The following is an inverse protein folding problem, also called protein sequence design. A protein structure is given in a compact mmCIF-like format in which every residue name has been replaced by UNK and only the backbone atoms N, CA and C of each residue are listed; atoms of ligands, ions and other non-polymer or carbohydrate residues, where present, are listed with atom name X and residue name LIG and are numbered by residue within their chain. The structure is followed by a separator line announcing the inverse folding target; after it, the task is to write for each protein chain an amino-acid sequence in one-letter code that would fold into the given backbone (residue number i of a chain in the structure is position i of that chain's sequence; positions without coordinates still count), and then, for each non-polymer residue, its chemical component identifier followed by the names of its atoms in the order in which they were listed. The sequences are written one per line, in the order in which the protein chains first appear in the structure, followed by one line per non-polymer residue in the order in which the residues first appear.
data_IF_441496364064
#
_entry.id   IF_441496364064
#
_cell.length_a   1.000
_cell.length_b   1.000
_cell.length_c   1.000
_cell.angle_alpha   90.00
_cell.angle_beta   90.00
_cell.angle_gamma   90.00
#
_symmetry.space_group_name_H-M   'P 1'
#
loop_
_entity.id
_entity.type
_entity.pdbx_description
1 polymer ?
#
# COMPACT_ATOMS: atom_id res chain seq x y z
N UNK A 1 -23.93 15.05 25.12
CA UNK A 1 -23.15 14.29 25.98
C UNK A 1 -22.13 13.37 25.69
N UNK A 2 -20.41 14.14 25.03
CA UNK A 2 -19.39 13.23 24.43
C UNK A 2 -18.28 12.94 25.32
N UNK A 3 -18.26 11.56 25.87
CA UNK A 3 -17.19 11.14 26.24
C UNK A 3 -15.47 12.03 26.45
N UNK A 4 -15.61 12.11 24.28
CA UNK A 4 -14.48 12.19 24.21
C UNK A 4 -14.24 13.41 23.95
N UNK A 5 -14.90 14.42 24.45
CA UNK A 5 -15.21 16.19 24.03
C UNK A 5 -14.99 16.71 25.78
N UNK A 6 -16.33 15.96 25.76
CA UNK A 6 -16.94 17.05 27.17
C UNK A 6 -15.87 16.83 28.08
N UNK A 7 -16.17 18.56 28.82
CA UNK A 7 -14.34 18.82 29.90
C UNK A 7 -14.70 17.70 31.07
N UNK A 8 -15.96 17.27 31.00
CA UNK A 8 -16.67 16.44 32.83
C UNK A 8 -15.98 15.19 32.51
N UNK A 9 -15.60 14.76 31.71
CA UNK A 9 -14.66 13.61 31.60
C UNK A 9 -13.09 13.92 31.25
N UNK A 10 -12.55 15.08 31.36
CA UNK A 10 -11.10 15.54 31.45
C UNK A 10 -10.57 14.52 32.22
N UNK A 11 -10.95 14.19 33.05
CA UNK A 11 -9.86 13.39 34.50
C UNK A 11 -10.22 12.09 33.73
N UNK A 12 -10.85 11.62 33.69
CA UNK A 12 -11.33 10.22 33.01
C UNK A 12 -10.68 9.84 31.84
N UNK A 13 -10.31 10.66 30.75
CA UNK A 13 -9.37 10.60 29.97
C UNK A 13 -7.96 10.52 29.96
N UNK A 14 -7.56 11.37 31.12
CA UNK A 14 -6.44 11.41 31.82
C UNK A 14 -6.19 10.22 32.48
N UNK A 15 -7.04 9.60 33.17
CA UNK A 15 -6.77 8.27 33.72
C UNK A 15 -6.72 7.36 32.93
N UNK A 16 -7.33 7.15 32.05
CA UNK A 16 -7.35 6.28 30.95
C UNK A 16 -5.77 6.23 30.54
N UNK A 17 -5.49 7.07 29.47
CA UNK A 17 -3.85 7.61 28.93
C UNK A 17 -2.89 7.19 29.82
N UNK A 18 -3.32 7.62 31.32
CA UNK A 18 -2.29 7.16 32.22
C UNK A 18 -1.86 5.12 32.37
N UNK A 19 -3.18 5.11 32.42
CA UNK A 19 -3.76 3.34 32.07
C UNK A 19 -2.92 3.01 31.59
N UNK A 20 -3.20 3.22 30.25
CA UNK A 20 -2.46 2.73 28.80
C UNK A 20 -0.90 3.09 28.98
N UNK A 21 -0.27 4.00 29.17
CA UNK A 21 0.87 4.38 29.35
C UNK A 21 1.79 2.95 30.30
N UNK A 22 0.85 2.21 31.52
CA UNK A 22 1.49 1.72 32.61
C UNK A 22 1.10 0.46 31.73
N UNK A 23 0.46 -0.15 31.56
CA UNK A 23 -0.09 -1.16 30.49
C UNK A 23 1.17 -1.75 29.51
N UNK A 24 1.54 -0.85 28.81
CA UNK A 24 2.42 -0.53 28.16
C UNK A 24 3.65 -0.71 28.65
N UNK A 25 4.15 -0.12 29.46
CA UNK A 25 5.64 -0.23 30.02
C UNK A 25 5.82 -1.01 31.16
N UNK A 26 5.21 -1.18 31.86
CA UNK A 26 5.26 -2.18 33.16
C UNK A 26 4.56 -3.54 32.43
N UNK A 27 3.73 -3.86 31.93
CA UNK A 27 2.98 -5.14 31.40
C UNK A 27 3.50 -5.44 29.95
N UNK A 28 4.02 -4.56 29.50
CA UNK A 28 4.67 -4.95 27.90
C UNK A 28 3.26 -5.62 27.50
N UNK A 29 1.90 -5.02 27.64
CA UNK A 29 0.36 -5.53 26.75
C UNK A 29 0.01 -4.29 25.38
N UNK A 30 1.35 -3.55 25.20
CA UNK A 30 1.20 -3.54 23.71
C UNK A 30 1.25 -3.99 22.89
N UNK A 31 1.22 -3.37 21.62
CA UNK A 31 1.59 -4.16 20.44
C UNK A 31 2.61 -4.63 19.80
N UNK A 32 3.63 -4.33 20.62
CA UNK A 32 4.82 -4.76 20.48
C UNK A 32 5.94 -5.82 20.26
N UNK A 33 5.13 -7.47 20.88
CA UNK A 33 5.34 -8.51 20.60
C UNK A 33 4.63 -8.40 18.79
N UNK A 34 3.46 -8.02 18.55
CA UNK A 34 2.46 -8.28 17.16
C UNK A 34 3.39 -6.98 16.06
N UNK A 35 4.35 -6.28 16.58
CA UNK A 35 5.06 -5.10 15.19
C UNK A 35 5.14 -6.21 14.27
N UNK A 36 4.85 -5.71 13.28
CA UNK A 36 5.41 -6.02 12.02
C UNK A 36 6.90 -5.73 11.54
N UNK A 37 7.71 -6.60 11.68
CA UNK A 37 9.22 -6.47 11.09
C UNK A 37 9.29 -6.30 9.60
N UNK A 38 10.08 -5.68 9.39
CA UNK A 38 11.06 -4.96 8.48
C UNK A 38 10.65 -5.91 7.26
N UNK A 39 10.45 -5.74 5.70
CA UNK A 39 10.70 -6.85 5.16
C UNK A 39 11.86 -6.94 4.23
N UNK A 40 12.88 -7.98 4.44
CA UNK A 40 14.22 -7.41 3.64
C UNK A 40 14.03 -7.82 2.03
N UNK A 41 14.98 -7.36 1.42
CA UNK A 41 15.67 -7.04 -0.26
C UNK A 41 15.40 -8.20 -0.59
N UNK A 42 16.15 -8.97 0.00
CA UNK A 42 16.32 -10.66 -0.31
C UNK A 42 14.41 -11.34 -0.58
N UNK A 43 13.70 -11.11 0.55
CA UNK A 43 12.75 -11.87 0.38
C UNK A 43 11.64 -11.39 -0.62
N UNK A 44 12.31 -9.55 -0.51
CA UNK A 44 11.41 -9.22 -2.10
C UNK A 44 11.84 -9.56 -3.09
N UNK A 45 12.75 -9.57 -3.14
CA UNK A 45 13.53 -10.56 -4.44
C UNK A 45 13.29 -11.58 -4.99
N UNK A 46 13.10 -12.31 -3.85
CA UNK A 46 12.57 -14.22 -4.11
C UNK A 46 11.29 -13.97 -4.30
N UNK A 47 10.22 -12.91 -4.05
CA UNK A 47 8.95 -12.82 -4.86
C UNK A 47 9.22 -12.28 -6.57
N UNK A 48 9.56 -11.70 -6.79
CA UNK A 48 10.21 -11.03 -8.25
C UNK A 48 10.62 -12.20 -9.01
N UNK A 49 11.45 -13.47 -8.39
CA UNK A 49 12.25 -14.59 -8.79
C UNK A 49 11.25 -15.94 -8.45
N UNK A 50 10.19 -15.43 -8.13
CA UNK A 50 8.93 -16.53 -8.08
C UNK A 50 7.89 -16.11 -8.90
N UNK A 51 8.22 -15.05 -9.74
CA UNK A 51 7.06 -14.37 -10.59
C UNK A 51 5.53 -13.78 -9.84
N UNK A 52 5.47 -13.92 -8.27
CA UNK A 52 4.55 -13.51 -7.84
C UNK A 52 4.36 -12.21 -7.59
N UNK A 53 5.34 -11.82 -8.00
CA UNK A 53 5.65 -10.19 -8.62
C UNK A 53 6.04 -10.29 -9.74
N UNK A 54 5.57 -8.89 -10.43
CA UNK A 54 6.19 -8.52 -11.86
C UNK A 54 5.35 -7.88 -12.60
N UNK A 55 5.99 -7.56 -13.96
CA UNK A 55 5.08 -7.08 -15.12
C UNK A 55 4.42 -7.73 -16.47
N UNK A 56 4.82 -9.26 -16.26
CA UNK A 56 4.51 -10.61 -17.39
C UNK A 56 2.83 -10.41 -17.66
N UNK A 57 2.21 -10.35 -16.27
CA UNK A 57 0.65 -10.56 -16.23
C UNK A 57 -0.73 -9.53 -15.91
N UNK A 58 -1.38 -9.34 -16.73
CA UNK A 58 -2.10 -7.95 -15.96
C UNK A 58 -2.36 -8.57 -14.07
N UNK A 59 -2.54 -9.50 -13.84
CA UNK A 59 -3.33 -9.67 -12.54
C UNK A 59 -1.66 -10.17 -11.66
N UNK A 60 -0.47 -10.22 -12.43
CA UNK A 60 0.63 -10.32 -11.57
C UNK A 60 1.11 -8.56 -11.25
N UNK A 61 0.76 -7.70 -12.81
CA UNK A 61 1.22 -6.46 -12.49
C UNK A 61 0.02 -5.35 -11.36
N UNK A 62 -1.11 -5.74 -11.62
CA UNK A 62 -2.15 -4.95 -10.74
C UNK A 62 -1.67 -5.59 -9.61
N UNK A 63 -1.18 -6.69 -8.84
CA UNK A 63 -0.74 -6.74 -7.58
C UNK A 63 0.01 -6.42 -6.85
N UNK A 64 1.11 -5.90 -7.90
CA UNK A 64 2.60 -5.78 -7.57
C UNK A 64 2.55 -3.95 -7.56
N UNK A 65 1.80 -3.53 -8.33
CA UNK A 65 1.79 -1.74 -7.70
C UNK A 65 0.67 -1.62 -6.78
N UNK A 66 -0.06 -2.14 -6.64
CA UNK A 66 -0.92 -2.33 -5.11
C UNK A 66 0.13 -3.27 -4.11
N UNK A 67 0.93 -3.89 -4.00
CA UNK A 67 1.93 -4.00 -3.25
C UNK A 67 3.20 -3.28 -3.26
N UNK A 68 3.81 -2.56 -4.06
CA UNK A 68 4.56 -1.38 -4.09
C UNK A 68 3.51 0.00 -3.51
N UNK A 69 2.63 0.08 -3.73
CA UNK A 69 1.82 1.43 -2.93
C UNK A 69 1.65 0.81 -1.09
N UNK A 70 1.36 -0.12 -0.78
CA UNK A 70 1.19 -0.35 0.27
C UNK A 70 2.51 -0.87 1.25
N UNK A 71 3.76 -1.44 0.57
CA UNK A 71 4.84 -1.11 1.19
C UNK A 71 5.87 -0.22 1.47
N UNK A 72 5.93 1.14 0.87
CA UNK A 72 6.62 2.49 0.22
C UNK A 72 5.45 3.38 0.99
N UNK A 73 3.95 3.16 1.06
CA UNK A 73 3.59 4.63 1.61
C UNK A 73 2.17 3.77 2.12
N UNK A 74 2.25 2.78 3.00
CA UNK A 74 1.38 2.37 3.70
C UNK A 74 -0.36 2.23 2.96
N UNK A 75 -0.78 2.23 2.06
CA UNK A 75 -1.86 1.99 1.04
C UNK A 75 -2.36 0.74 1.70
N UNK A 76 -3.91 1.28 2.06
CA UNK A 76 -4.62 0.22 2.46
C UNK A 76 -5.65 -0.48 1.16
N UNK A 77 -4.88 -1.43 0.84
CA UNK A 77 -5.58 -1.98 -0.35
C UNK A 77 -7.36 -2.66 0.50
N UNK A 78 -7.42 -3.06 1.12
CA UNK A 78 -8.97 -3.50 0.82
C UNK A 78 -10.37 -2.48 1.14
N UNK A 79 -9.65 -1.00 1.75
CA UNK A 79 -10.50 0.29 1.47
C UNK A 79 -9.81 1.07 0.93
N UNK A 80 -8.80 1.18 0.48
CA UNK A 80 -8.46 3.15 -1.09
C UNK A 80 -8.02 2.40 -1.70
N UNK A 81 -8.06 0.49 -2.36
CA UNK A 81 -8.21 0.44 -3.75
C UNK A 81 -9.48 0.78 -4.68
N UNK A 82 -10.44 1.00 -3.75
CA UNK A 82 -11.68 1.54 -4.50
C UNK A 82 -11.69 3.18 -4.51
N UNK A 83 -11.07 3.54 -3.86
CA UNK A 83 -11.29 5.13 -3.54
C UNK A 83 -10.01 5.82 -4.35
N UNK A 84 -8.88 5.21 -4.47
CA UNK A 84 -8.14 5.85 -5.32
C UNK A 84 -7.72 6.02 -6.40
N UNK A 85 -8.18 7.45 -6.84
CA UNK A 85 -7.97 7.72 -8.30
C UNK A 85 -6.36 7.86 -9.26
N UNK A 86 -7.04 7.40 -10.53
CA UNK A 86 -5.73 8.54 -11.36
C UNK A 86 -4.79 9.40 -11.13
N UNK A 87 -5.46 10.69 -10.33
CA UNK A 87 -4.55 11.45 -10.19
C UNK A 87 -4.03 11.81 -8.87
N UNK A 88 -4.46 10.86 -8.28
CA UNK A 88 -3.76 10.66 -6.79
C UNK A 88 -2.32 10.60 -6.72
N UNK A 89 -1.53 9.57 -7.79
CA UNK A 89 -0.57 9.08 -8.07
C UNK A 89 0.24 9.64 -9.31
N UNK A 90 1.29 10.16 -9.24
CA UNK A 90 2.16 10.33 -10.60
C UNK A 90 3.11 10.47 -10.30
N UNK A 91 4.04 10.33 -11.61
CA UNK A 91 5.50 10.54 -11.51
C UNK A 91 6.20 11.83 -11.42
N UNK A 92 6.93 12.20 -10.83
CA UNK A 92 7.58 13.57 -10.39
C UNK A 92 9.12 13.45 -10.58
N UNK A 93 9.83 14.54 -10.56
CA UNK A 93 11.24 14.78 -10.41
C UNK A 93 11.24 15.48 -8.91
N UNK A 94 12.60 14.62 -8.76
CA UNK A 94 13.19 15.03 -7.20
C UNK A 94 13.75 16.25 -7.31
N UNK A 95 13.52 17.39 -6.79
CA UNK A 95 13.91 18.75 -6.76
C UNK A 95 15.47 18.98 -6.85
N UNK A 96 15.98 17.79 -5.96
CA UNK A 96 17.49 18.20 -5.41
C UNK A 96 18.49 17.25 -6.81
N UNK A 97 18.35 15.80 -6.64
CA UNK A 97 19.00 14.99 -7.75
C UNK A 97 18.19 14.83 -9.08
N UNK A 98 17.00 15.71 -9.61
CA UNK A 98 16.45 15.76 -10.75
C UNK A 98 16.11 13.91 -11.02
N UNK A 99 16.03 13.06 -10.38
CA UNK A 99 15.69 11.67 -10.69
C UNK A 99 14.58 11.71 -10.37
N UNK A 100 13.95 10.95 -11.32
CA UNK A 100 12.47 10.45 -11.05
C UNK A 100 12.13 9.83 -10.13
N UNK A 101 10.69 10.27 -9.12
CA UNK A 101 10.28 9.92 -8.18
C UNK A 101 8.67 9.46 -8.49
N UNK A 102 8.15 8.39 -8.10
CA UNK A 102 6.77 8.08 -7.82
C UNK A 102 5.91 8.86 -6.35
N UNK A 103 5.32 9.94 -6.59
CA UNK A 103 4.34 10.55 -5.58
C UNK A 103 3.10 10.16 -5.26
N UNK A 104 2.68 10.04 -3.77
CA UNK A 104 1.44 9.63 -3.72
C UNK A 104 0.80 11.02 -2.93
N UNK A 105 -0.57 11.87 -3.67
CA UNK A 105 -0.77 13.25 -3.82
C UNK A 105 -1.60 13.21 -2.31
N UNK A 106 -2.43 12.53 -2.86
CA UNK A 106 -4.06 12.28 -1.91
C UNK A 106 -3.81 11.25 -1.14
N UNK A 107 -4.16 11.13 0.14
CA UNK A 107 -5.22 9.90 0.86
C UNK A 107 -6.42 9.90 1.05
N UNK A 108 -6.76 8.71 0.25
CA UNK A 108 -8.58 8.70 0.17
C UNK A 108 -9.25 7.78 1.62
N UNK A 109 -8.46 7.23 2.08
CA UNK A 109 -9.08 6.04 2.96
C UNK A 109 -9.40 7.22 4.48
N UNK A 110 -9.69 6.58 5.15
CA UNK A 110 -10.17 7.64 6.81
C UNK A 110 -8.84 6.37 7.63
N UNK A 111 -7.60 7.35 7.66
CA UNK A 111 -6.44 6.46 8.33
C UNK A 111 -7.44 7.27 9.94
N UNK A 112 -7.32 6.47 11.11
CA UNK A 112 -7.93 6.77 12.08
C UNK A 112 -6.43 7.62 12.72
N UNK A 113 -6.32 8.97 12.20
CA UNK A 113 -4.94 9.81 12.73
C UNK A 113 -5.26 10.88 13.77
N UNK A 114 -6.50 10.33 14.42
CA UNK A 114 -6.81 11.32 15.66
C UNK A 114 -5.66 10.52 17.19
N UNK A 115 -4.69 10.84 16.79
CA UNK A 115 -4.20 11.05 17.80
C UNK A 115 -4.20 12.45 18.77
N UNK A 116 -3.54 12.23 19.87
CA UNK A 116 -3.25 13.89 20.54
C UNK A 116 -2.74 14.95 20.02
N UNK A 117 -3.38 14.95 18.79
CA UNK A 117 -3.02 16.55 18.21
C UNK A 117 -1.43 16.60 17.58
N UNK A 118 -0.62 16.36 18.16
CA UNK A 118 1.09 16.60 18.18
C UNK A 118 1.59 15.90 16.93
N UNK A 119 0.80 15.23 16.12
CA UNK A 119 1.89 14.42 15.01
C UNK A 119 0.98 14.61 13.85
N UNK A 120 0.35 15.38 13.22
CA UNK A 120 0.21 15.79 11.91
C UNK A 120 1.46 15.96 11.09
N UNK A 121 1.85 14.40 10.37
CA UNK A 121 2.51 14.84 9.24
C UNK A 121 2.23 15.21 8.11
N UNK A 122 2.22 15.69 7.09
CA UNK A 122 2.43 16.10 5.48
C UNK A 122 2.46 15.12 5.36
N UNK A 123 1.03 15.05 4.42
CA UNK A 123 1.15 13.85 3.39
C UNK A 123 1.46 14.02 2.48
N UNK A 124 2.83 13.66 1.60
CA UNK A 124 3.64 13.56 0.37
C UNK A 124 4.29 12.47 0.32
N UNK A 125 4.37 11.51 0.64
CA UNK A 125 5.25 10.56 0.83
C UNK A 125 5.82 10.04 -1.12
N UNK A 126 7.41 9.96 -0.97
CA UNK A 126 7.92 9.38 -2.38
C UNK A 126 8.24 8.73 -2.41
N UNK A 127 8.92 8.04 -3.91
CA UNK A 127 9.50 6.36 -3.78
C UNK A 127 10.14 6.75 -5.14
N UNK A 128 11.64 6.80 -4.82
CA UNK A 128 12.81 7.26 -5.72
C UNK A 128 12.82 6.16 -6.96
N UNK A 129 13.18 6.54 -7.87
CA UNK A 129 13.42 5.49 -9.19
C UNK A 129 14.40 4.51 -8.76
N UNK A 130 14.86 3.48 -8.72
CA UNK A 130 15.80 2.65 -9.11
C UNK A 130 16.29 1.41 -9.91
N UNK A 131 17.20 1.24 -10.43
CA UNK A 131 17.15 0.13 -10.98
C UNK A 131 17.73 -1.26 -11.57
N UNK A 132 16.06 -1.34 -10.76
CA UNK A 132 15.92 -2.64 -10.68
C UNK A 132 14.25 -3.61 -10.86
N UNK A 133 14.31 -4.18 -10.78
CA UNK A 133 12.61 -4.70 -11.43
C UNK A 133 11.64 -4.52 -10.77
N UNK A 134 12.31 -4.33 -8.95
CA UNK A 134 11.56 -3.77 -8.06
C UNK A 134 10.99 -2.21 -8.28
N UNK A 135 11.26 -1.45 -8.84
CA UNK A 135 11.35 0.03 -9.37
C UNK A 135 9.99 0.23 -9.46
N UNK A 136 9.38 1.49 -8.55
CA UNK A 136 8.07 1.52 -8.36
C UNK A 136 8.09 2.67 -9.67
N UNK A 137 8.80 2.97 -9.92
CA UNK A 137 8.39 4.39 -11.40
C UNK A 137 7.91 3.36 -12.33
N UNK A 138 8.81 2.30 -12.29
CA UNK A 138 8.89 1.18 -13.80
C UNK A 138 8.02 0.76 -13.69
N UNK A 139 7.45 -0.09 -12.26
CA UNK A 139 6.25 -0.68 -12.21
C UNK A 139 4.95 0.22 -12.71
N UNK A 140 4.84 1.33 -12.28
CA UNK A 140 4.02 2.42 -12.42
C UNK A 140 3.39 2.95 -14.14
N UNK A 141 4.74 2.94 -14.60
CA UNK A 141 4.81 3.08 -16.08
C UNK A 141 4.22 1.98 -16.83
N UNK A 142 4.76 0.57 -16.46
CA UNK A 142 4.39 -0.68 -17.08
C UNK A 142 2.28 -0.60 -17.36
N UNK A 143 2.30 -0.24 -15.47
CA UNK A 143 0.41 -0.76 -15.57
C UNK A 143 0.24 0.65 -16.29
N UNK A 144 0.62 1.79 -16.15
CA UNK A 144 -0.20 3.38 -17.12
C UNK A 144 0.04 3.03 -18.64
N UNK A 145 1.24 2.31 -19.15
CA UNK A 145 1.03 1.62 -20.65
C UNK A 145 -0.58 0.62 -20.94
N UNK A 146 -0.55 -0.30 -20.03
CA UNK A 146 -1.94 -1.17 -20.16
C UNK A 146 -2.90 -0.32 -19.33
N UNK A 147 -3.13 0.69 -19.45
CA UNK A 147 -4.82 1.59 -18.88
C UNK A 147 -5.47 2.15 -20.08
N UNK A 148 -6.69 2.14 -20.39
CA UNK A 148 -7.12 2.85 -21.49
C UNK A 148 -6.74 4.28 -21.29
N UNK A 149 -6.71 4.59 -22.58
CA UNK A 149 -6.36 6.02 -22.04
C UNK A 149 -7.78 6.78 -21.44
N UNK A 150 -8.86 6.61 -21.89
CA UNK A 150 -10.03 7.38 -21.16
C UNK A 150 -9.76 7.28 -19.70
N UNK A 151 -9.58 6.21 -18.93
CA UNK A 151 -8.89 6.22 -17.80
C UNK A 151 -8.20 6.56 -17.05
N UNK A 152 -7.28 7.72 -17.27
CA UNK A 152 -5.82 8.16 -17.02
C UNK A 152 -6.26 9.97 -16.36
N UNK A 153 -7.32 10.15 -16.71
CA UNK A 153 -8.17 10.94 -15.69
C UNK A 153 -8.33 11.19 -14.91
N UNK A 154 -7.78 12.80 -13.89
CA UNK A 154 -7.88 13.03 -12.82
C UNK A 154 -8.60 12.20 -11.62
N UNK A 155 -10.16 12.20 -12.19
CA UNK A 155 -10.82 11.15 -10.83
C UNK A 155 -11.18 9.92 -11.53
N UNK A 156 -10.35 9.07 -12.72
CA UNK A 156 -11.16 8.01 -13.02
C UNK A 156 -10.63 6.98 -11.96
N UNK A 157 -11.05 6.01 -11.92
CA UNK A 157 -10.38 5.01 -11.25
C UNK A 157 -9.22 4.17 -11.10
N UNK A 158 -8.04 3.99 -10.15
CA UNK A 158 -7.11 4.01 -10.29
C UNK A 158 -6.43 2.34 -10.94
N UNK A 159 -7.14 1.33 -10.02
CA UNK A 159 -7.44 -0.04 -10.19
C UNK A 159 -8.86 -0.59 -11.14
N UNK A 160 -8.81 -0.82 -11.97
CA UNK A 160 -9.44 -1.07 -12.63
C UNK A 160 -10.47 -2.96 -13.03
N UNK A 161 -10.56 -3.47 -13.70
CA UNK A 161 -11.54 -4.85 -13.59
C UNK A 161 -10.25 -5.23 -14.71
N UNK A 162 -9.69 -6.18 -14.88
CA UNK A 162 -9.20 -7.25 -15.89
C UNK A 162 -9.82 -7.50 -16.91
N UNK A 163 -9.21 -7.36 -18.30
CA UNK A 163 -9.68 -7.69 -19.34
C UNK A 163 -9.52 -9.01 -19.59
N UNK A 164 -10.35 -10.11 -19.44
CA UNK A 164 -10.09 -11.09 -19.44
C UNK A 164 -10.07 -11.65 -21.11
N UNK A 165 -11.04 -11.21 -21.98
CA UNK A 165 -11.66 -10.89 -23.44
C UNK A 165 -9.99 -10.25 -24.26
N UNK A 166 -9.13 -10.02 -23.37
CA UNK A 166 -8.23 -9.51 -24.27
C UNK A 166 -7.63 -10.50 -25.32
N UNK A 167 -7.31 -10.05 -26.34
CA UNK A 167 -6.40 -11.16 -27.23
C UNK A 167 -4.77 -11.09 -26.89
N UNK A 168 -4.49 -11.78 -27.02
CA UNK A 168 -2.93 -12.30 -26.88
C UNK A 168 -2.24 -11.39 -27.59
N UNK A 169 -1.01 -10.56 -26.94
CA UNK A 169 -0.23 -8.90 -27.16
C UNK A 169 -0.70 -8.18 -27.19
N UNK A 170 -2.38 -8.06 -26.68
CA UNK A 170 -2.91 -6.75 -27.04
C UNK A 170 -2.43 -5.78 -25.82
N UNK A 171 -1.77 -4.58 -25.93
CA UNK A 171 -1.43 -3.59 -25.13
C UNK A 171 -2.67 -2.52 -24.07
N UNK A 172 -3.40 -3.34 -24.07
CA UNK A 172 -4.56 -2.58 -23.36
C UNK A 172 -4.94 -3.91 -22.21
N UNK A 173 -4.73 -3.62 -21.27
CA UNK A 173 -5.09 -5.11 -20.13
C UNK A 173 -6.04 -4.97 -19.42
N UNK A 174 -6.90 -3.90 -19.25
CA UNK A 174 -7.77 -3.83 -18.10
C UNK A 174 -9.27 -2.95 -19.27
N UNK A 175 -10.32 -2.88 -18.38
CA UNK A 175 -11.58 -2.56 -19.11
C UNK A 175 -11.57 -1.46 -18.30
N UNK A 176 -12.67 -0.25 -19.05
CA UNK A 176 -12.97 0.89 -18.41
C UNK A 176 -14.41 0.58 -17.63
N UNK A 177 -13.50 -0.13 -16.36
CA UNK A 177 -15.09 -0.16 -15.41
C UNK A 177 -13.51 -0.40 -14.14
N UNK A 178 -14.37 0.26 -13.55
CA UNK A 178 -13.47 0.06 -11.41
C UNK A 178 -13.58 -1.59 -11.35
N UNK A 179 -12.40 -1.51 -10.55
CA UNK A 179 -12.12 -2.61 -9.68
C UNK A 179 -13.29 -3.36 -8.22
N UNK A 180 -13.97 -4.48 -8.97
CA UNK A 180 -15.25 -4.79 -8.23
C UNK A 180 -14.94 -5.01 -6.96
N UNK A 181 -15.48 -5.37 -5.31
CA UNK A 181 -15.71 -5.16 -4.48
C UNK A 181 -14.75 -6.83 -3.97
N UNK A 182 -15.15 -7.78 -4.81
CA UNK A 182 -14.81 -9.24 -4.36
C UNK A 182 -13.26 -9.05 -5.00
N UNK A 183 -12.26 -8.72 -4.65
CA UNK A 183 -10.80 -8.82 -5.36
C UNK A 183 -10.09 -9.85 -4.22
N UNK A 184 -9.38 -10.21 -5.53
CA UNK A 184 -8.09 -11.36 -5.11
C UNK A 184 -7.23 -10.62 -4.70
N UNK A 185 -6.93 -8.91 -4.53
CA UNK A 185 -6.11 -8.33 -4.13
C UNK A 185 -5.28 -8.55 -2.41
N UNK A 186 -6.46 -8.51 -1.70
CA UNK A 186 -6.64 -8.29 -0.24
C UNK A 186 -6.07 -9.79 -0.08
N UNK A 187 -6.50 -11.17 -0.48
CA UNK A 187 -6.39 -12.49 -0.35
C UNK A 187 -5.02 -13.03 -0.88
N UNK A 188 -4.66 -12.37 -1.71
CA UNK A 188 -3.13 -12.30 -2.34
C UNK A 188 -2.40 -12.11 -1.06
N UNK A 189 -2.42 -10.53 -1.00
CA UNK A 189 -1.38 -10.04 0.35
C UNK A 189 -1.27 -11.17 1.26
N UNK A 190 -2.82 -11.78 1.99
CA UNK A 190 -2.24 -12.76 2.85
C UNK A 190 -1.66 -13.86 2.32
N UNK A 191 -1.73 -14.44 1.21
CA UNK A 191 -1.25 -15.37 0.95
C UNK A 191 0.28 -15.42 0.79
N UNK A 192 0.43 -14.17 0.44
CA UNK A 192 2.32 -13.59 0.25
C UNK A 192 2.76 -13.31 1.26
N UNK A 193 1.88 -13.07 2.34
CA UNK A 193 2.43 -12.91 3.50
C UNK A 193 2.85 -14.49 4.49
N UNK A 194 1.90 -15.84 4.43
CA UNK A 194 2.45 -16.94 4.39
C UNK A 194 3.03 -17.25 3.76
N UNK A 195 3.49 -17.57 2.49
CA UNK A 195 4.58 -17.88 1.92
C UNK A 195 6.11 -17.56 2.38
N UNK A 196 5.79 -16.02 2.46
CA UNK A 196 7.06 -15.40 3.21
C UNK A 196 7.34 -15.98 4.64
N UNK A 197 6.36 -16.48 5.57
CA UNK A 197 6.88 -17.27 6.75
C UNK A 197 7.17 -18.45 6.77
N UNK A 198 6.71 -19.34 5.36
CA UNK A 198 7.28 -20.19 5.26
C UNK A 198 8.27 -20.65 4.90
N UNK A 199 8.88 -19.53 3.84
CA UNK A 199 10.58 -18.98 3.45
C UNK A 199 11.06 -19.07 4.71
N UNK A 200 10.78 -18.13 5.35
CA UNK A 200 11.66 -17.67 6.91
C UNK A 200 12.15 -19.15 7.57
N UNK A 201 10.84 -19.83 8.16
CA UNK A 201 11.10 -21.40 8.20
C UNK A 201 11.62 -21.98 7.91
N UNK A 202 12.07 -22.74 6.66
CA UNK A 202 12.77 -23.87 5.88
C UNK A 202 14.19 -23.31 5.92
N UNK A 203 14.48 -21.96 6.09
CA UNK A 203 15.96 -21.35 5.94
C UNK A 203 16.28 -21.91 8.01
N UNK A 204 15.84 -21.65 8.51
CA UNK A 204 16.24 -21.84 10.11
C UNK A 204 16.21 -23.54 10.84
N UNK A 205 16.11 -24.49 9.79
CA UNK A 205 16.16 -25.92 9.87
C UNK A 205 17.30 -26.47 9.01
N UNK A 206 18.34 -25.95 9.02
CA UNK A 206 19.38 -26.53 8.20
C UNK A 206 20.35 -26.22 8.91
#
# INVERSE_FOLDING_TARGET
MNILQDQVFAKSREVLIAKKRELVQQHAEGNGPQACRELTTAEEDKFFELGLLGKHDPEVLQKTVCWALSLHFGFRTRDESRKLKWGDVSISKDPKTSSELLLWKAERGSKTRHGDGQHQRAFYPTAQATHNERCRVQLYRAFSQHQPDEMKQSDSSFFLAINHRRQPGSQIWYNKAPLGKKTKLASFFRRLRKLLNCLVTTQTTR
#
